data_IF_467825822779
#
_entry.id   IF_467825822779
#
_cell.length_a   1.000
_cell.length_b   1.000
_cell.length_c   1.000
_cell.angle_alpha   90.00
_cell.angle_beta   90.00
_cell.angle_gamma   90.00
#
_symmetry.space_group_name_H-M   'P 1'
#
loop_
_entity.id
_entity.type
_entity.pdbx_description
1 polymer ?
#
# COMPACT_ATOMS: atom_id res chain seq x y z
N UNK A 1 -16.24 -8.53 1.19
CA UNK A 1 -15.70 -9.33 2.22
C UNK A 1 -14.29 -8.97 2.02
N UNK A 2 -13.56 -8.71 1.04
CA UNK A 2 -12.19 -7.72 1.04
C UNK A 2 -11.99 -6.78 2.10
N UNK A 3 -13.18 -6.09 1.92
CA UNK A 3 -12.68 -4.88 2.86
C UNK A 3 -12.93 -4.99 3.77
N UNK A 4 -13.39 -6.66 4.52
CA UNK A 4 -13.61 -6.91 5.89
C UNK A 4 -12.10 -6.92 6.37
N UNK A 5 -11.69 -8.07 5.36
CA UNK A 5 -10.39 -8.56 5.49
C UNK A 5 -9.22 -7.21 5.63
N UNK A 6 -9.06 -6.74 4.63
CA UNK A 6 -8.23 -5.66 5.10
C UNK A 6 -8.26 -4.24 5.66
N UNK A 7 -9.68 -4.38 6.52
CA UNK A 7 -9.53 -3.23 7.72
C UNK A 7 -9.69 -3.96 8.57
N UNK A 8 -9.77 -5.73 8.97
CA UNK A 8 -9.53 -6.47 9.80
C UNK A 8 -7.87 -6.52 10.00
N UNK A 9 -7.18 -6.83 8.85
CA UNK A 9 -5.55 -6.32 9.44
C UNK A 9 -5.02 -5.22 9.45
N UNK A 10 -6.19 -4.18 9.11
CA UNK A 10 -5.84 -2.52 9.63
C UNK A 10 -5.89 -2.18 10.80
N UNK A 11 -6.94 -3.01 11.43
CA UNK A 11 -7.47 -2.58 12.84
C UNK A 11 -7.21 -3.83 13.84
N UNK A 12 -6.67 -5.03 13.74
CA UNK A 12 -6.43 -5.98 14.44
C UNK A 12 -5.08 -5.82 14.97
N UNK A 13 -4.08 -5.39 14.49
CA UNK A 13 -2.53 -5.37 14.38
C UNK A 13 -2.64 -3.79 15.24
N UNK A 14 -3.16 -2.92 15.38
CA UNK A 14 -2.54 -1.35 15.69
C UNK A 14 -3.07 -1.09 17.09
N UNK A 15 -4.15 -1.35 17.68
CA UNK A 15 -4.86 -0.51 18.58
C UNK A 15 -5.57 -1.13 19.94
N UNK A 16 -5.73 -2.28 20.00
CA UNK A 16 -6.32 -2.54 21.38
C UNK A 16 -5.66 -4.08 22.28
N UNK A 17 -4.86 -3.93 22.93
CA UNK A 17 -4.58 -4.51 23.82
C UNK A 17 -4.02 -3.96 25.27
N UNK A 18 -5.32 -3.23 25.69
CA UNK A 18 -5.04 -2.14 27.40
C UNK A 18 -4.84 -1.26 27.03
N UNK A 19 -6.12 -0.68 28.16
CA UNK A 19 -6.00 0.95 28.28
C UNK A 19 -5.79 1.52 29.22
N UNK A 20 -5.65 2.77 29.16
CA UNK A 20 -4.78 3.81 30.13
C UNK A 20 -5.25 3.28 31.73
N UNK A 21 -5.01 4.56 32.63
CA UNK A 21 -5.21 5.17 33.68
C UNK A 21 -4.14 4.69 34.63
N UNK A 22 -3.21 6.01 34.57
CA UNK A 22 -2.00 5.69 35.62
C UNK A 22 -2.71 6.35 37.00
N UNK A 23 -1.77 6.25 38.16
CA UNK A 23 -1.43 7.36 39.03
C UNK A 23 -0.36 6.91 39.35
N UNK A 24 1.24 7.88 39.95
CA UNK A 24 2.05 7.96 40.31
C UNK A 24 2.97 7.32 42.00
N UNK A 25 4.06 7.40 41.49
CA UNK A 25 4.78 7.69 42.84
C UNK A 25 6.34 7.51 41.73
N UNK A 26 7.14 8.96 41.88
CA UNK A 26 8.20 9.01 42.12
C UNK A 26 9.20 8.28 43.01
N UNK A 27 10.58 7.58 42.50
CA UNK A 27 12.04 7.96 43.48
C UNK A 27 13.15 7.58 42.62
N UNK A 28 14.17 8.97 42.72
CA UNK A 28 15.62 8.55 42.42
C UNK A 28 16.65 7.73 42.48
N UNK A 29 17.94 7.28 42.67
CA UNK A 29 18.84 8.10 41.48
C UNK A 29 20.00 7.60 41.27
N UNK A 30 20.92 7.48 40.77
CA UNK A 30 21.75 7.00 39.18
C UNK A 30 23.37 6.60 40.13
N UNK A 31 24.15 5.81 39.68
CA UNK A 31 25.48 5.54 39.12
C UNK A 31 26.10 4.50 38.17
N UNK A 32 27.15 4.79 37.78
CA UNK A 32 28.19 5.38 37.18
C UNK A 32 29.12 4.62 35.75
N UNK A 33 29.50 5.50 35.18
CA UNK A 33 30.41 5.07 34.14
C UNK A 33 32.00 4.13 34.39
N UNK A 34 32.48 3.35 33.25
CA UNK A 34 33.29 3.00 32.92
C UNK A 34 34.15 1.65 33.51
N UNK A 35 34.23 0.79 32.41
CA UNK A 35 35.52 -0.64 32.76
C UNK A 35 35.65 -1.51 31.99
N UNK A 36 36.36 -1.42 30.52
CA UNK A 36 36.58 -2.48 29.54
C UNK A 36 36.84 -3.44 30.16
N UNK A 37 36.05 -4.30 29.74
CA UNK A 37 36.26 -5.69 31.19
C UNK A 37 35.96 -6.50 30.23
N UNK A 38 37.03 -7.53 29.72
CA UNK A 38 37.08 -8.88 29.13
C UNK A 38 35.69 -9.48 29.38
N UNK A 39 34.61 -8.79 28.31
CA UNK A 39 32.92 -10.05 28.89
C UNK A 39 33.19 -11.14 28.26
N UNK A 40 33.51 -11.82 29.96
CA UNK A 40 32.68 -13.20 30.16
C UNK A 40 31.57 -13.98 29.51
N UNK A 41 31.33 -14.51 28.77
CA UNK A 41 29.70 -14.86 28.32
C UNK A 41 29.03 -15.32 29.51
N UNK A 42 27.87 -14.15 29.65
CA UNK A 42 26.89 -13.98 30.22
C UNK A 42 26.10 -15.70 30.85
N UNK A 43 26.49 -15.43 32.06
CA UNK A 43 25.77 -17.27 32.41
C UNK A 43 24.26 -17.08 32.00
N UNK A 44 23.48 -18.75 31.51
CA UNK A 44 22.14 -18.34 30.99
C UNK A 44 21.42 -17.62 31.79
N UNK A 45 21.16 -17.87 33.09
CA UNK A 45 20.40 -17.47 34.08
C UNK A 45 20.56 -16.01 33.51
N UNK A 46 21.78 -15.07 33.92
CA UNK A 46 21.98 -13.63 33.45
C UNK A 46 21.67 -13.28 32.32
N UNK A 47 21.65 -14.48 30.99
CA UNK A 47 20.83 -14.20 29.47
C UNK A 47 19.85 -13.52 29.90
N UNK A 48 18.87 -14.84 30.56
CA UNK A 48 17.74 -14.82 30.83
C UNK A 48 16.78 -14.01 31.23
N UNK A 49 17.41 -12.77 32.79
CA UNK A 49 16.81 -12.06 33.22
C UNK A 49 17.36 -10.94 32.16
N UNK A 50 18.18 -10.65 30.99
CA UNK A 50 18.73 -9.44 30.30
C UNK A 50 17.70 -9.89 29.19
N UNK A 51 17.06 -10.73 28.93
CA UNK A 51 15.42 -10.94 28.17
C UNK A 51 14.30 -10.47 28.79
N UNK A 52 13.99 -10.16 29.99
CA UNK A 52 13.13 -9.76 30.48
C UNK A 52 13.55 -8.16 30.92
N UNK A 53 14.77 -7.52 31.42
CA UNK A 53 14.72 -6.27 31.42
C UNK A 53 15.06 -5.86 30.04
N UNK A 54 15.19 -6.25 29.05
CA UNK A 54 14.96 -5.81 27.39
C UNK A 54 13.34 -5.34 27.49
N UNK A 55 12.58 -6.67 27.06
CA UNK A 55 11.51 -6.59 27.24
C UNK A 55 10.55 -5.27 28.03
N UNK A 56 10.87 -5.01 29.51
CA UNK A 56 10.53 -4.54 30.08
C UNK A 56 10.55 -3.00 29.84
N UNK A 57 12.00 -2.41 29.60
CA UNK A 57 12.59 -1.03 28.97
C UNK A 57 12.01 -0.92 27.44
N UNK A 58 11.46 -2.12 26.60
CA UNK A 58 10.61 -1.72 24.99
C UNK A 58 8.99 -1.66 25.48
N UNK A 59 8.32 -2.01 26.64
CA UNK A 59 7.31 -2.08 27.01
C UNK A 59 6.72 -0.29 27.09
N UNK A 60 7.96 -0.17 27.38
CA UNK A 60 8.06 1.57 28.11
C UNK A 60 8.11 2.72 26.87
N UNK A 61 8.27 1.74 25.57
CA UNK A 61 7.86 2.45 24.16
C UNK A 61 6.56 2.14 24.06
N UNK A 62 5.56 1.52 24.32
CA UNK A 62 4.60 0.87 23.69
C UNK A 62 3.66 2.39 23.31
N UNK A 63 3.68 3.07 24.32
CA UNK A 63 3.04 4.42 23.59
C UNK A 63 3.40 4.72 22.71
N UNK A 64 5.49 4.78 22.32
CA UNK A 64 5.26 5.03 21.00
C UNK A 64 5.12 4.06 19.69
N UNK A 65 4.37 2.87 19.61
CA UNK A 65 4.18 2.04 18.38
C UNK A 65 2.75 2.45 18.40
N UNK A 66 1.77 2.75 19.57
CA UNK A 66 0.48 3.66 19.74
C UNK A 66 0.33 4.79 19.13
N UNK A 67 1.33 5.37 19.45
CA UNK A 67 1.50 7.14 18.45
C UNK A 67 2.10 6.74 17.32
N UNK A 68 2.85 5.99 17.21
CA UNK A 68 2.91 5.64 15.35
C UNK A 68 1.81 4.93 14.29
N UNK A 69 1.09 4.25 15.06
CA UNK A 69 -0.47 3.66 14.86
C UNK A 69 -1.22 4.96 14.75
N UNK A 70 -1.30 6.19 15.66
CA UNK A 70 -2.31 7.19 15.43
C UNK A 70 -1.55 7.74 14.48
N UNK A 71 -0.43 8.45 14.42
CA UNK A 71 0.10 9.79 13.93
C UNK A 71 0.05 9.02 12.21
N UNK A 72 0.09 7.35 11.64
CA UNK A 72 0.01 7.22 10.46
C UNK A 72 -1.25 6.61 9.81
N UNK A 73 -2.01 7.14 10.72
CA UNK A 73 -3.28 6.83 10.47
C UNK A 73 -4.16 8.27 9.60
N UNK A 74 -3.62 9.31 9.56
CA UNK A 74 -3.55 10.40 9.41
C UNK A 74 -3.15 10.10 7.62
N UNK A 75 -2.11 9.67 7.47
CA UNK A 75 -1.40 9.59 6.21
C UNK A 75 -2.19 8.96 5.31
N UNK A 76 -2.64 8.05 5.69
CA UNK A 76 -3.52 6.71 4.92
C UNK A 76 -4.61 7.37 4.58
N UNK A 77 -5.47 8.28 5.31
CA UNK A 77 -6.40 8.74 5.10
C UNK A 77 -6.63 9.61 3.99
N UNK A 78 -5.65 10.46 4.20
CA UNK A 78 -5.23 11.84 3.28
C UNK A 78 -5.00 11.38 1.71
N UNK A 79 -4.00 10.19 1.66
CA UNK A 79 -3.92 9.58 0.71
C UNK A 79 -5.13 8.98 -0.06
N UNK A 80 -5.88 7.72 0.68
CA UNK A 80 -7.13 7.68 0.36
C UNK A 80 -8.03 8.50 -0.16
N UNK A 81 -8.31 9.55 0.61
CA UNK A 81 -9.33 10.75 0.23
C UNK A 81 -8.96 11.78 -1.40
N UNK A 82 -7.74 11.10 -1.40
CA UNK A 82 -6.57 12.42 -2.77
C UNK A 82 -6.78 11.98 -3.99
N UNK A 83 -6.52 10.08 -3.66
CA UNK A 83 -6.17 9.23 -4.49
C UNK A 83 -7.08 9.57 -5.63
N UNK A 84 -8.56 9.49 -5.61
CA UNK A 84 -9.47 9.31 -6.22
C UNK A 84 -9.35 10.88 -7.55
N UNK A 85 -8.86 11.87 -6.78
CA UNK A 85 -8.89 13.45 -7.87
C UNK A 85 -7.51 13.03 -8.02
N UNK A 86 -6.37 12.50 -7.89
CA UNK A 86 -4.78 12.38 -9.08
C UNK A 86 -5.73 11.05 -9.90
N UNK A 87 -6.06 10.17 -9.23
CA UNK A 87 -6.67 8.80 -10.76
C UNK A 87 -7.34 9.90 -11.65
N UNK A 88 -8.37 10.89 -11.47
CA UNK A 88 -9.30 11.07 -12.52
C UNK A 88 -8.64 12.64 -13.43
N UNK A 89 -7.73 13.34 -12.85
CA UNK A 89 -6.52 14.31 -13.25
C UNK A 89 -5.89 13.06 -14.15
N UNK A 90 -5.22 12.13 -13.68
CA UNK A 90 -4.14 11.35 -14.91
C UNK A 90 -4.96 10.65 -16.02
N UNK A 91 -6.11 10.35 -15.08
CA UNK A 91 -6.99 9.91 -16.43
C UNK A 91 -7.30 11.10 -17.92
N UNK A 92 -7.87 12.31 -17.64
CA UNK A 92 -8.01 13.49 -18.13
C UNK A 92 -6.54 13.81 -19.43
N UNK A 93 -5.56 13.71 -18.63
CA UNK A 93 -4.07 13.75 -19.16
C UNK A 93 -3.62 12.22 -20.55
N UNK A 94 -4.48 11.25 -19.85
CA UNK A 94 -4.26 10.59 -20.72
C UNK A 94 -5.28 10.32 -21.98
N UNK A 95 -6.44 11.08 -21.83
CA UNK A 95 -7.74 11.15 -23.02
C UNK A 95 -6.97 12.43 -23.96
N UNK A 96 -6.20 13.17 -23.18
CA UNK A 96 -5.40 14.36 -23.75
C UNK A 96 -4.27 13.87 -24.43
N UNK A 97 -3.53 12.86 -24.32
CA UNK A 97 -2.54 12.08 -24.85
C UNK A 97 -2.88 11.18 -26.25
N UNK A 98 -4.09 10.70 -25.88
CA UNK A 98 -4.75 10.03 -26.87
C UNK A 98 -4.99 10.52 -28.14
N UNK A 99 -6.25 11.40 -27.65
CA UNK A 99 -6.71 12.25 -28.78
C UNK A 99 -5.55 13.48 -30.01
N UNK A 100 -4.71 13.36 -29.20
CA UNK A 100 -3.85 14.96 -29.71
C UNK A 100 -2.82 13.81 -30.47
N UNK A 101 -2.78 12.53 -29.97
CA UNK A 101 -1.58 11.42 -30.89
C UNK A 101 -2.53 11.06 -32.36
N UNK A 102 -3.37 10.30 -32.24
CA UNK A 102 -4.49 10.50 -32.73
C UNK A 102 -4.95 11.45 -34.17
N UNK A 103 -5.05 12.56 -34.00
CA UNK A 103 -5.02 13.55 -34.56
C UNK A 103 -3.96 13.83 -35.21
N UNK A 104 -2.50 13.75 -34.61
CA UNK A 104 -0.88 14.16 -35.26
C UNK A 104 -0.91 13.42 -36.20
N UNK A 105 -1.40 12.07 -36.50
CA UNK A 105 -0.97 10.98 -36.80
C UNK A 105 0.84 10.50 -37.37
N UNK A 106 1.42 10.74 -36.32
CA UNK A 106 2.64 11.00 -36.39
C UNK A 106 3.67 12.15 -36.76
N UNK A 107 2.79 13.04 -37.01
CA UNK A 107 3.10 14.58 -37.38
C UNK A 107 3.45 15.33 -36.18
N UNK A 108 4.80 16.16 -36.34
CA UNK A 108 4.85 17.47 -35.30
C UNK A 108 3.58 18.38 -35.25
N UNK A 109 2.76 18.38 -34.17
CA UNK A 109 2.07 19.44 -34.58
C UNK A 109 1.81 20.14 -32.63
N UNK A 110 1.07 21.23 -32.74
CA UNK A 110 1.26 22.07 -31.03
C UNK A 110 -0.52 22.37 -30.99
N UNK A 111 -0.94 21.57 -30.21
CA UNK A 111 -2.39 21.99 -29.99
C UNK A 111 -2.74 23.37 -29.05
N UNK A 112 -3.22 24.17 -29.12
CA UNK A 112 -4.29 25.13 -28.27
C UNK A 112 -4.91 24.61 -27.35
N UNK A 113 -5.39 24.96 -26.10
CA UNK A 113 -6.55 24.70 -25.17
C UNK A 113 -7.98 24.50 -25.75
N UNK A 114 -8.33 25.27 -26.36
CA UNK A 114 -9.46 24.83 -27.43
C UNK A 114 -9.55 23.71 -28.43
N UNK A 115 -8.44 23.43 -29.30
CA UNK A 115 -8.30 21.86 -30.17
C UNK A 115 -8.06 20.96 -29.21
N UNK A 116 -8.01 20.90 -28.21
CA UNK A 116 -7.63 19.98 -27.08
C UNK A 116 -9.27 19.66 -26.61
N UNK A 117 -10.12 20.86 -26.66
CA UNK A 117 -11.55 20.75 -25.78
C UNK A 117 -12.21 20.36 -27.18
N UNK A 118 -12.10 20.44 -28.53
CA UNK A 118 -13.16 20.41 -29.48
C UNK A 118 -12.73 18.80 -29.72
N UNK A 119 -11.35 18.21 -29.81
CA UNK A 119 -10.73 16.46 -29.61
C UNK A 119 -11.20 16.00 -28.85
N UNK A 120 -11.61 16.22 -27.52
CA UNK A 120 -12.31 15.46 -26.09
C UNK A 120 -13.76 15.56 -26.35
N UNK A 121 -14.10 16.76 -27.07
CA UNK A 121 -15.22 16.24 -27.08
C UNK A 121 -16.20 15.69 -28.40
N UNK A 122 -15.55 15.25 -29.42
CA UNK A 122 -15.63 14.28 -30.35
C UNK A 122 -14.98 13.03 -30.63
N UNK A 123 -14.45 12.19 -28.89
CA UNK A 123 -14.09 11.40 -28.53
C UNK A 123 -15.58 11.25 -27.95
N UNK A 124 -16.50 9.98 -28.38
CA UNK A 124 -17.60 9.65 -27.54
C UNK A 124 -17.66 9.33 -26.38
N UNK A 125 -16.37 9.26 -25.63
CA UNK A 125 -16.10 9.39 -24.31
C UNK A 125 -16.98 10.24 -23.04
N UNK A 126 -16.90 11.33 -23.20
CA UNK A 126 -18.08 12.61 -22.42
C UNK A 126 -17.73 12.57 -21.20
N UNK A 127 -16.18 12.61 -20.86
CA UNK A 127 -15.86 12.25 -19.26
C UNK A 127 -15.28 13.57 -18.24
N UNK A 128 -15.40 14.75 -19.21
CA UNK A 128 -14.62 15.67 -18.90
C UNK A 128 -15.49 16.89 -19.65
N UNK A 129 -16.03 18.09 -18.01
CA UNK A 129 -16.71 19.07 -18.56
C UNK A 129 -15.79 20.24 -18.51
N UNK A 130 -15.05 21.12 -19.41
CA UNK A 130 -14.21 22.14 -18.87
C UNK A 130 -15.05 23.65 -18.78
N UNK A 131 -14.39 24.22 -17.73
CA UNK A 131 -15.04 25.05 -17.26
C UNK A 131 -14.12 26.17 -17.52
N UNK A 132 -12.77 25.79 -17.53
CA UNK A 132 -11.29 26.66 -18.01
C UNK A 132 -10.44 25.82 -18.68
N UNK A 133 -9.57 26.43 -19.48
CA UNK A 133 -8.52 25.33 -19.90
C UNK A 133 -7.56 26.61 -20.43
N UNK A 134 -6.32 26.46 -20.12
CA UNK A 134 -4.90 27.09 -20.38
C UNK A 134 -4.22 25.58 -21.23
N UNK A 135 -4.19 24.24 -20.97
CA UNK A 135 -3.48 23.21 -21.49
C UNK A 135 -3.15 23.49 -23.24
N UNK A 136 -1.71 23.27 -22.97
CA UNK A 136 -1.42 22.78 -24.41
C UNK A 136 -0.63 21.29 -24.18
N UNK A 137 -0.73 21.08 -25.53
CA UNK A 137 0.18 19.77 -26.12
C UNK A 137 0.98 19.97 -27.16
N UNK A 138 2.08 19.22 -26.84
CA UNK A 138 3.16 19.23 -28.36
C UNK A 138 2.79 17.96 -28.53
N UNK A 139 2.93 17.49 -29.71
CA UNK A 139 3.43 16.55 -30.28
C UNK A 139 4.19 16.39 -31.30
N UNK A 140 5.58 15.59 -31.12
CA UNK A 140 7.02 15.69 -31.77
C UNK A 140 7.17 13.85 -31.64
N UNK A 141 6.96 13.78 -33.15
CA UNK A 141 7.33 11.77 -33.17
C UNK A 141 6.66 10.86 -32.34
N UNK A 142 7.24 10.17 -31.41
CA UNK A 142 6.39 9.81 -30.73
C UNK A 142 6.41 9.84 -29.47
N UNK A 143 6.83 11.99 -29.09
CA UNK A 143 6.73 12.06 -28.00
C UNK A 143 5.87 13.70 -27.64
N UNK A 144 5.29 13.29 -26.64
CA UNK A 144 3.63 14.06 -26.11
C UNK A 144 4.49 15.11 -25.06
N UNK A 145 4.25 16.40 -25.22
CA UNK A 145 4.68 17.25 -23.82
C UNK A 145 3.34 18.02 -23.73
N UNK A 146 2.50 17.67 -22.44
CA UNK A 146 1.58 18.43 -21.91
C UNK A 146 1.97 19.73 -20.80
N UNK A 147 1.23 20.57 -20.38
CA UNK A 147 1.67 21.45 -19.84
C UNK A 147 0.34 22.67 -19.77
N UNK A 148 0.61 23.19 -18.49
CA UNK A 148 -0.98 24.51 -18.42
C UNK A 148 -1.82 24.01 -17.16
N UNK A 149 -3.03 24.34 -17.20
CA UNK A 149 -4.26 24.39 -16.31
C UNK A 149 -5.50 24.00 -16.90
N UNK A 150 -6.65 23.21 -16.38
CA UNK A 150 -7.65 23.12 -16.22
C UNK A 150 -8.61 23.19 -15.54
N UNK A 151 -9.57 24.03 -15.49
CA UNK A 151 -10.78 23.56 -14.46
C UNK A 151 -12.02 22.95 -14.99
N UNK A 152 -12.32 21.44 -14.33
CA UNK A 152 -13.00 20.69 -14.98
C UNK A 152 -14.16 19.65 -14.03
N UNK A 153 -15.33 19.88 -14.50
CA UNK A 153 -16.05 18.70 -14.06
C UNK A 153 -16.14 17.33 -14.45
N UNK A 154 -16.15 16.38 -13.69
CA UNK A 154 -16.27 14.69 -14.36
C UNK A 154 -17.46 14.47 -14.08
N UNK A 155 -17.73 13.45 -15.13
CA UNK A 155 -19.00 12.73 -16.35
C UNK A 155 -19.09 12.13 -14.43
N UNK A 156 -20.53 12.18 -14.03
CA UNK A 156 -20.79 11.42 -12.60
C UNK A 156 -22.06 10.00 -13.19
N UNK A 157 -22.77 10.58 -14.01
CA UNK A 157 -24.48 9.78 -14.51
C UNK A 157 -24.86 10.20 -15.81
N UNK A 158 -26.13 9.05 -16.06
CA UNK A 158 -26.68 10.05 -16.65
C UNK A 158 -28.19 10.66 -15.99
N UNK A 159 -28.82 11.82 -16.64
CA UNK A 159 -29.71 12.15 -16.14
C UNK A 159 -31.15 11.54 -16.55
N UNK A 160 -31.51 10.13 -15.56
CA UNK A 160 -32.46 9.37 -16.57
C UNK A 160 -33.79 10.14 -16.26
N UNK A 161 -33.93 11.01 -15.84
CA UNK A 161 -35.15 11.87 -15.51
C UNK A 161 -35.40 12.68 -17.03
N UNK A 162 -34.40 13.60 -17.10
CA UNK A 162 -34.32 14.06 -18.78
C UNK A 162 -34.60 13.28 -19.92
N UNK A 163 -33.86 12.13 -19.76
CA UNK A 163 -33.65 10.68 -20.87
C UNK A 163 -34.91 10.72 -21.06
N UNK A 164 -35.87 10.33 -20.16
CA UNK A 164 -37.35 9.86 -19.94
C UNK A 164 -38.33 10.71 -20.32
N UNK A 165 -38.13 12.06 -20.53
CA UNK A 165 -38.90 13.00 -20.19
C UNK A 165 -38.66 13.65 -21.78
N UNK A 166 -37.52 13.24 -22.33
CA UNK A 166 -37.53 13.78 -23.69
C UNK A 166 -37.56 12.55 -24.56
N UNK A 167 -37.42 11.40 -23.89
CA UNK A 167 -38.50 10.33 -24.58
C UNK A 167 -36.44 9.43 -25.37
N UNK A 168 -35.17 10.07 -25.16
CA UNK A 168 -34.20 9.85 -25.48
C UNK A 168 -33.50 8.87 -25.91
N UNK A 169 -34.30 7.46 -25.32
CA UNK A 169 -34.12 6.42 -25.64
C UNK A 169 -34.49 6.00 -27.19
N UNK A 170 -35.59 6.52 -27.34
CA UNK A 170 -35.84 6.22 -29.13
C UNK A 170 -34.47 7.02 -30.57
N UNK A 171 -33.61 8.10 -29.89
CA UNK A 171 -32.60 8.07 -30.59
C UNK A 171 -31.45 7.45 -30.13
N UNK A 172 -30.28 6.70 -30.76
CA UNK A 172 -29.51 5.74 -30.92
C UNK A 172 -28.81 6.03 -30.33
N UNK A 173 -28.23 7.60 -30.43
CA UNK A 173 -27.19 8.07 -30.21
C UNK A 173 -27.31 9.19 -28.93
N UNK A 174 -28.38 8.85 -28.35
CA UNK A 174 -28.50 9.77 -26.61
C UNK A 174 -27.60 9.90 -26.04
N UNK A 175 -26.83 8.70 -25.13
CA UNK A 175 -25.54 8.85 -24.47
C UNK A 175 -24.11 9.85 -24.95
N UNK A 176 -24.77 9.71 -25.87
CA UNK A 176 -23.54 10.77 -26.58
C UNK A 176 -23.52 12.57 -26.35
N UNK A 177 -25.16 12.50 -26.46
CA UNK A 177 -25.58 14.17 -26.26
C UNK A 177 -25.55 14.54 -24.51
N UNK A 178 -24.29 15.53 -24.35
CA UNK A 178 -23.84 16.22 -22.85
C UNK A 178 -25.29 16.91 -22.50
N UNK A 179 -26.41 16.98 -22.84
CA UNK A 179 -27.71 17.72 -22.67
C UNK A 179 -28.43 16.22 -21.23
N UNK A 180 -27.72 14.74 -21.46
CA UNK A 180 -27.84 13.95 -20.38
C UNK A 180 -26.80 13.41 -19.42
N UNK A 181 -26.15 14.67 -19.87
CA UNK A 181 -25.22 13.98 -18.71
C UNK A 181 -25.06 14.83 -17.15
N UNK A 182 -24.78 14.26 -16.10
CA UNK A 182 -24.19 14.25 -14.94
C UNK A 182 -23.21 15.01 -14.34
N UNK A 183 -22.78 16.18 -14.36
CA UNK A 183 -21.25 16.48 -14.10
C UNK A 183 -20.83 16.97 -12.79
N UNK A 184 -20.10 16.76 -12.13
CA UNK A 184 -19.75 16.93 -10.67
C UNK A 184 -18.55 17.37 -10.42
N UNK A 185 -17.92 16.92 -9.11
CA UNK A 185 -16.74 16.78 -8.62
C UNK A 185 -15.84 17.91 -9.19
N UNK A 186 -15.96 18.97 -9.23
CA UNK A 186 -15.16 19.79 -9.85
C UNK A 186 -13.81 19.96 -9.08
N UNK A 187 -12.58 20.07 -10.07
CA UNK A 187 -11.45 20.36 -10.06
C UNK A 187 -10.57 21.28 -10.60
N UNK A 188 -9.66 21.80 -10.26
CA UNK A 188 -8.54 22.20 -10.99
C UNK A 188 -7.53 21.54 -11.20
N UNK A 189 -6.61 21.37 -12.53
CA UNK A 189 -5.73 20.51 -12.58
C UNK A 189 -4.88 21.49 -12.77
N UNK A 190 -3.27 21.06 -12.43
CA UNK A 190 -1.89 21.89 -12.80
C UNK A 190 -1.32 20.95 -13.38
N UNK A 191 -0.73 20.78 -14.75
CA UNK A 191 0.48 19.91 -15.15
C UNK A 191 1.43 20.89 -15.84
N UNK A 192 3.23 20.19 -15.13
CA UNK A 192 4.06 21.19 -15.54
C UNK A 192 4.88 20.15 -16.28
N UNK A 193 5.27 20.50 -17.29
CA UNK A 193 6.28 19.70 -18.03
C UNK A 193 6.37 17.86 -18.36
N UNK A 194 4.84 17.49 -18.32
CA UNK A 194 4.39 16.80 -18.34
C UNK A 194 4.96 15.54 -19.81
N UNK A 195 5.83 15.13 -19.66
CA UNK A 195 6.12 14.46 -21.06
C UNK A 195 6.30 13.00 -20.81
N UNK A 196 4.99 12.62 -22.29
CA UNK A 196 5.31 10.83 -22.33
C UNK A 196 5.98 10.37 -23.50
N UNK A 197 6.30 9.73 -23.85
CA UNK A 197 6.59 8.73 -25.01
C UNK A 197 6.09 7.94 -25.05
N UNK A 198 5.59 7.30 -26.32
CA UNK A 198 4.73 6.68 -26.69
C UNK A 198 4.57 5.63 -28.61
N UNK A 199 4.45 4.50 -28.52
CA UNK A 199 5.72 3.83 -28.08
C UNK A 199 6.51 3.83 -28.86
N UNK A 200 7.55 2.64 -28.16
CA UNK A 200 8.86 2.44 -28.90
C UNK A 200 8.80 0.92 -28.84
N UNK A 201 8.83 0.21 -29.91
CA UNK A 201 8.77 -1.30 -29.95
C UNK A 201 10.13 -2.02 -30.39
N UNK A 202 10.11 -3.22 -29.96
CA UNK A 202 11.08 -4.43 -29.64
C UNK A 202 11.29 -4.53 -31.26
N UNK A 203 12.38 -4.91 -31.76
CA UNK A 203 12.38 -5.38 -33.50
C UNK A 203 11.44 -6.45 -33.54
N UNK A 204 10.79 -7.00 -32.78
CA UNK A 204 10.17 -8.17 -33.12
C UNK A 204 8.39 -7.83 -32.80
N UNK A 205 8.10 -6.51 -32.99
CA UNK A 205 6.84 -6.10 -32.67
C UNK A 205 6.23 -6.87 -31.39
N UNK A 206 6.37 -7.18 -30.52
CA UNK A 206 6.07 -8.26 -29.99
C UNK A 206 5.69 -7.44 -28.50
N UNK A 207 6.99 -6.21 -28.15
CA UNK A 207 6.56 -5.46 -26.86
C UNK A 207 6.46 -3.81 -27.31
N UNK A 208 5.70 -3.37 -26.63
CA UNK A 208 5.30 -1.85 -26.37
C UNK A 208 5.85 -1.12 -25.36
N UNK A 209 6.54 -0.24 -25.53
CA UNK A 209 7.16 0.03 -24.22
C UNK A 209 6.96 1.58 -24.51
N UNK A 210 6.55 2.86 -23.14
CA UNK A 210 6.20 3.69 -23.24
C UNK A 210 7.08 4.16 -21.88
N UNK A 211 7.30 5.48 -21.76
CA UNK A 211 8.02 6.08 -20.74
C UNK A 211 7.21 7.24 -20.31
N UNK A 212 7.67 7.76 -19.26
CA UNK A 212 6.97 9.34 -18.41
C UNK A 212 8.46 9.89 -18.21
N UNK A 213 9.01 11.19 -19.03
CA UNK A 213 10.03 11.34 -18.66
C UNK A 213 10.09 12.05 -16.87
N UNK A 214 11.41 12.38 -16.38
CA UNK A 214 10.92 12.68 -15.02
C UNK A 214 10.94 14.52 -15.23
N UNK A 215 10.54 15.07 -14.01
CA UNK A 215 10.26 16.65 -14.37
C UNK A 215 8.88 16.67 -14.32
N UNK A 216 8.22 16.10 -14.58
CA UNK A 216 6.56 16.19 -14.71
C UNK A 216 5.97 15.91 -13.27
N UNK A 217 4.91 17.26 -13.29
CA UNK A 217 4.38 17.43 -12.53
C UNK A 217 2.79 17.19 -12.70
N UNK A 218 2.30 16.43 -11.75
CA UNK A 218 0.70 16.60 -12.20
C UNK A 218 -0.13 16.94 -10.57
N UNK A 219 -1.21 18.45 -10.45
CA UNK A 219 -1.17 18.68 -9.34
C UNK A 219 -3.15 18.88 -9.94
N UNK A 220 -3.57 18.42 -8.28
CA UNK A 220 -5.12 19.03 -8.39
C UNK A 220 -5.56 19.23 -7.19
N UNK A 221 -6.65 20.10 -7.33
CA UNK A 221 -6.97 21.02 -6.17
C UNK A 221 -8.71 20.67 -6.36
N UNK A 222 -9.40 20.24 -5.29
CA UNK A 222 -11.04 19.73 -5.30
C UNK A 222 -11.99 20.62 -4.75
N UNK A 223 -12.93 20.50 -4.76
CA UNK A 223 -13.90 21.67 -4.13
C UNK A 223 -14.04 22.04 -2.64
N UNK A 224 -13.68 20.61 -1.74
CA UNK A 224 -13.52 21.02 -0.97
C UNK A 224 -11.55 21.65 0.03
N UNK A 225 -10.92 22.27 -1.37
CA UNK A 225 -9.68 23.03 -1.75
C UNK A 225 -8.49 21.92 -0.88
N UNK A 226 -8.93 20.92 -1.06
CA UNK A 226 -7.57 19.71 -0.70
C UNK A 226 -6.87 19.47 -2.21
N UNK A 227 -5.46 20.06 -1.52
CA UNK A 227 -4.84 19.39 -2.98
C UNK A 227 -3.77 17.88 -3.02
N UNK A 228 -3.78 17.54 -3.79
CA UNK A 228 -2.50 16.87 -3.94
C UNK A 228 -2.05 16.90 -5.20
N UNK A 229 -0.27 16.11 -5.38
CA UNK A 229 0.18 16.38 -6.34
C UNK A 229 1.08 15.15 -6.88
N UNK A 230 1.28 14.60 -7.97
CA UNK A 230 2.61 13.68 -8.23
C UNK A 230 3.15 14.14 -9.02
N UNK A 231 4.99 14.21 -8.37
CA UNK A 231 5.82 14.29 -9.47
C UNK A 231 6.85 12.78 -9.46
N UNK A 232 7.78 13.35 -11.05
CA UNK A 232 8.53 12.26 -10.96
C UNK A 232 10.39 12.67 -11.18
N UNK A 233 10.78 12.45 -9.89
CA UNK A 233 12.33 12.35 -10.16
C UNK A 233 13.36 11.47 -10.79
N UNK A 234 12.54 10.79 -11.33
CA UNK A 234 13.30 9.65 -12.09
C UNK A 234 12.29 9.60 -13.34
N UNK A 235 13.31 9.24 -14.84
CA UNK A 235 11.96 8.27 -15.33
C UNK A 235 11.72 6.79 -15.31
N UNK A 236 10.08 7.04 -15.74
CA UNK A 236 9.57 6.01 -15.55
C UNK A 236 8.93 5.57 -16.55
N UNK A 237 8.25 3.83 -16.55
CA UNK A 237 8.61 3.24 -17.54
C UNK A 237 6.81 2.51 -17.33
N UNK A 238 6.47 2.31 -18.51
CA UNK A 238 5.52 0.90 -18.78
C UNK A 238 5.83 0.46 -19.49
N UNK A 239 4.96 -1.23 -20.35
CA UNK A 239 5.25 -1.75 -21.10
C UNK A 239 3.61 -2.55 -21.01
N UNK A 240 3.58 -3.02 -22.46
CA UNK A 240 2.53 -4.04 -23.06
C UNK A 240 3.59 -5.27 -23.91
N UNK A 241 2.85 -6.16 -23.71
CA UNK A 241 3.65 -7.71 -23.91
C UNK A 241 3.10 -8.64 -24.70
N UNK A 242 3.02 -8.77 -26.28
CA UNK A 242 2.05 -9.40 -26.78
C UNK A 242 2.77 -10.70 -26.92
N UNK A 243 1.59 -11.94 -27.45
CA UNK A 243 2.13 -13.11 -28.29
C UNK A 243 2.95 -12.73 -29.43
N UNK A 244 2.19 -12.14 -30.51
CA UNK A 244 2.75 -12.62 -31.63
C UNK A 244 2.93 -11.17 -31.88
N UNK A 245 3.23 -10.79 -33.39
CA UNK A 245 4.08 -9.67 -33.59
C UNK A 245 2.99 -9.03 -34.66
N UNK A 246 2.63 -7.68 -34.35
CA UNK A 246 1.64 -7.15 -34.75
C UNK A 246 1.65 -5.18 -34.43
N UNK A 247 1.41 -4.27 -35.11
CA UNK A 247 1.15 -2.44 -35.35
C UNK A 247 -0.45 -2.53 -34.06
N UNK A 248 -0.09 -1.66 -32.92
CA UNK A 248 -1.44 -1.52 -32.05
C UNK A 248 -2.60 -1.29 -33.21
N UNK A 249 -2.40 -0.51 -34.04
CA UNK A 249 -3.53 -0.29 -35.01
C UNK A 249 -4.45 -1.32 -35.23
N UNK A 250 -3.71 -2.62 -35.29
CA UNK A 250 -4.32 -4.34 -35.71
C UNK A 250 -4.75 -5.00 -34.66
N UNK A 251 -4.19 -4.79 -33.85
CA UNK A 251 -4.63 -5.63 -32.62
C UNK A 251 -6.26 -5.47 -32.09
N UNK A 252 -6.63 -7.06 -32.05
CA UNK A 252 -8.02 -7.04 -31.19
C UNK A 252 -7.47 -7.69 -30.12
N UNK A 253 -6.47 -8.82 -30.24
CA UNK A 253 -5.75 -9.07 -28.65
C UNK A 253 -5.71 -8.26 -27.37
N UNK A 254 -5.75 -8.99 -26.37
CA UNK A 254 -5.51 -8.06 -24.81
C UNK A 254 -3.75 -8.83 -24.97
N UNK A 255 -2.62 -7.87 -24.36
CA UNK A 255 -1.63 -8.42 -23.68
C UNK A 255 -1.58 -9.07 -22.93
N UNK A 256 -0.33 -10.58 -23.28
CA UNK A 256 -0.15 -11.39 -22.41
C UNK A 256 0.18 -11.12 -21.03
N UNK A 257 0.70 -9.35 -21.22
CA UNK A 257 1.46 -9.09 -19.61
C UNK A 257 1.36 -7.48 -19.86
N UNK A 258 0.94 -6.96 -18.95
CA UNK A 258 1.26 -5.38 -18.48
C UNK A 258 2.37 -4.96 -17.52
N UNK A 259 3.93 -4.27 -17.82
CA UNK A 259 3.91 -3.80 -16.59
C UNK A 259 4.17 -2.18 -16.45
N UNK A 260 4.51 -1.74 -14.85
CA UNK A 260 4.05 -0.37 -15.04
C UNK A 260 5.82 -0.30 -13.53
N UNK A 261 6.81 0.26 -14.09
CA UNK A 261 7.57 0.27 -13.02
C UNK A 261 7.66 2.28 -13.25
N UNK A 262 7.13 3.21 -11.82
CA UNK A 262 7.62 4.40 -11.64
C UNK A 262 8.57 4.62 -10.59
N UNK A 263 9.65 4.91 -11.22
CA UNK A 263 10.66 5.43 -10.29
C UNK A 263 11.12 7.12 -9.81
N UNK A 264 10.91 7.06 -8.16
CA UNK A 264 11.44 8.30 -8.24
C UNK A 264 10.15 9.33 -7.61
N UNK A 265 8.56 7.97 -7.61
CA UNK A 265 7.22 9.01 -7.29
C UNK A 265 6.96 9.55 -6.45
N UNK A 266 7.12 11.17 -6.53
CA UNK A 266 6.85 11.99 -5.04
C UNK A 266 5.10 12.12 -4.55
N UNK A 267 4.24 11.73 -3.88
CA UNK A 267 2.91 12.22 -3.50
C UNK A 267 3.23 13.13 -2.83
N UNK A 268 2.38 14.30 -2.10
CA UNK A 268 2.29 15.41 -1.84
C UNK A 268 0.70 15.72 -1.95
N UNK A 269 0.34 15.51 -0.28
CA UNK A 269 -1.11 16.22 -0.41
C UNK A 269 -0.86 16.48 1.30
N UNK A 270 -1.57 17.19 1.41
CA UNK A 270 -1.74 18.52 2.77
C UNK A 270 -0.46 18.24 3.66
N UNK A 271 0.20 17.71 4.94
CA UNK A 271 1.40 17.50 5.41
C UNK A 271 1.79 16.21 5.25
N UNK A 272 1.51 15.42 3.86
CA UNK A 272 1.96 13.94 3.71
C UNK A 272 2.52 14.31 2.40
N UNK A 273 3.85 13.67 2.65
CA UNK A 273 4.69 13.45 1.87
C UNK A 273 4.84 11.48 1.88
N UNK A 274 5.24 11.14 0.30
CA UNK A 274 5.46 10.38 0.02
C UNK A 274 6.22 9.87 -0.88
N UNK A 275 7.97 10.02 -0.75
CA UNK A 275 8.61 9.93 -1.79
C UNK A 275 8.95 8.00 -2.25
N UNK A 276 8.67 7.78 -2.90
CA UNK A 276 8.40 6.42 -3.30
C UNK A 276 9.74 6.19 -4.47
N UNK A 277 10.69 5.56 -4.41
CA UNK A 277 11.83 4.71 -5.03
C UNK A 277 11.14 4.14 -6.03
N UNK A 278 10.37 3.42 -5.71
CA UNK A 278 10.03 2.47 -6.62
C UNK A 278 8.21 2.13 -6.20
N UNK A 279 7.60 2.16 -7.48
CA UNK A 279 5.65 1.73 -7.54
C UNK A 279 5.76 0.94 -9.19
N UNK A 280 5.49 -0.45 -8.63
CA UNK A 280 5.86 -1.36 -9.75
C UNK A 280 4.87 -2.16 -9.48
N UNK A 281 4.09 -2.69 -11.24
CA UNK A 281 2.84 -3.06 -11.11
C UNK A 281 3.26 -4.37 -12.07
N UNK A 282 3.17 -5.51 -12.05
CA UNK A 282 3.01 -6.41 -13.04
C UNK A 282 1.43 -7.07 -12.84
N UNK A 283 0.89 -7.18 -14.36
CA UNK A 283 -0.50 -7.69 -14.82
C UNK A 283 -0.35 -8.73 -15.71
N UNK A 284 -0.93 -10.10 -15.96
CA UNK A 284 -0.86 -11.18 -16.62
C UNK A 284 -2.14 -11.69 -16.86
N UNK A 285 -2.19 -11.78 -18.53
CA UNK A 285 -3.77 -12.68 -19.18
C UNK A 285 -3.95 -13.78 -18.48
N UNK A 286 -5.22 -13.84 -17.84
CA UNK A 286 -5.86 -14.98 -17.37
C UNK A 286 -6.80 -15.30 -18.09
N UNK A 287 -7.16 -16.73 -17.99
CA UNK A 287 -8.31 -17.26 -19.33
C UNK A 287 -9.47 -17.39 -18.34
N UNK A 288 -11.19 -16.90 -17.87
CA UNK A 288 -11.62 -17.57 -17.16
C UNK A 288 -12.93 -18.30 -18.34
N UNK A 289 -13.07 -19.66 -17.79
CA UNK A 289 -14.44 -20.45 -18.72
C UNK A 289 -15.28 -20.28 -17.51
N UNK A 290 -16.15 -20.23 -18.35
CA UNK A 290 -17.72 -20.15 -17.73
C UNK A 290 -18.45 -21.99 -18.10
N UNK A 291 -17.22 -23.05 -18.95
CA UNK A 291 -17.68 -23.93 -19.24
C UNK A 291 -18.93 -23.39 -21.23
N UNK A 292 -18.78 -22.51 -20.95
CA UNK A 292 -19.78 -22.45 -22.97
C UNK A 292 -18.78 -21.12 -23.22
N UNK A 293 -18.10 -20.32 -22.57
CA UNK A 293 -17.52 -19.30 -22.81
C UNK A 293 -16.28 -18.75 -22.20
N UNK A 294 -14.80 -18.31 -22.96
CA UNK A 294 -13.32 -18.31 -22.57
C UNK A 294 -13.59 -16.65 -22.74
N UNK A 295 -13.45 -16.01 -21.02
CA UNK A 295 -12.98 -14.60 -21.55
C UNK A 295 -11.70 -14.03 -20.90
N UNK A 296 -10.97 -13.68 -21.31
CA UNK A 296 -9.65 -12.99 -21.54
C UNK A 296 -9.49 -12.01 -20.74
N UNK A 297 -8.46 -11.52 -19.40
CA UNK A 297 -8.47 -10.42 -18.65
C UNK A 297 -6.97 -10.25 -18.31
N UNK A 298 -6.55 -9.35 -18.17
CA UNK A 298 -5.20 -8.77 -16.96
C UNK A 298 -5.43 -8.99 -15.97
N UNK A 299 -5.10 -9.70 -15.35
CA UNK A 299 -4.86 -9.71 -13.49
C UNK A 299 -3.55 -9.36 -12.87
N UNK A 300 -3.70 -7.74 -12.07
CA UNK A 300 -2.78 -7.89 -11.70
C UNK A 300 -2.22 -8.86 -10.52
N UNK A 301 -1.28 -9.31 -10.79
CA UNK A 301 -0.39 -10.62 -10.93
C UNK A 301 1.11 -10.16 -9.38
N UNK A 302 1.87 -9.11 -9.79
CA UNK A 302 2.71 -8.62 -8.76
C UNK A 302 2.64 -7.21 -8.49
N UNK A 303 2.84 -6.67 -7.13
CA UNK A 303 2.56 -4.85 -7.18
C UNK A 303 3.86 -4.40 -5.67
N UNK A 304 4.86 -3.90 -5.93
CA UNK A 304 5.66 -3.38 -5.36
C UNK A 304 5.33 -2.41 -5.04
N UNK A 305 5.47 -1.39 -3.79
CA UNK A 305 5.85 -0.26 -2.84
C UNK A 305 6.84 -0.23 -2.53
N UNK A 306 7.69 0.85 -2.83
CA UNK A 306 9.33 1.26 -1.95
C UNK A 306 9.57 2.25 -1.93
N UNK A 307 9.44 2.87 -0.27
CA UNK A 307 9.63 4.58 -0.22
C UNK A 307 9.67 4.81 1.25
N UNK A 308 9.63 6.19 1.69
CA UNK A 308 10.03 6.97 2.90
C UNK A 308 8.34 7.93 2.57
N UNK A 309 7.57 7.35 3.48
CA UNK A 309 6.54 8.07 4.01
C UNK A 309 6.59 9.50 5.16
N UNK A 310 6.64 10.16 4.60
CA UNK A 310 6.71 11.48 5.52
C UNK A 310 5.28 12.32 6.49
N UNK A 311 4.90 12.82 7.48
CA UNK A 311 3.97 13.42 8.02
C UNK A 311 4.85 13.92 9.02
N UNK A 312 4.76 15.34 9.12
CA UNK A 312 5.34 16.09 9.84
C UNK A 312 6.54 16.01 10.18
N UNK A 313 7.23 15.88 11.51
CA UNK A 313 8.77 15.49 11.67
C UNK A 313 9.25 13.55 11.85
N UNK A 314 7.83 12.92 11.45
CA UNK A 314 8.82 11.91 11.55
C UNK A 314 8.54 11.35 10.25
N UNK A 315 9.10 10.31 10.10
CA UNK A 315 9.22 9.52 8.05
C UNK A 315 9.23 7.84 8.60
N UNK A 316 8.83 7.53 7.88
CA UNK A 316 8.56 5.89 7.87
C UNK A 316 8.48 5.14 6.36
N UNK A 317 9.98 4.68 6.73
CA UNK A 317 10.51 3.88 5.35
C UNK A 317 9.18 2.20 5.22
N UNK A 318 8.56 2.72 3.57
CA UNK A 318 7.63 1.20 3.78
C UNK A 318 8.37 0.44 2.44
N UNK A 319 8.50 -0.95 2.67
CA UNK A 319 8.60 -2.21 1.66
C UNK A 319 7.26 -2.64 1.61
N UNK A 320 6.66 -2.90 0.78
CA UNK A 320 5.03 -3.60 0.37
C UNK A 320 5.54 -4.28 -0.86
N UNK A 321 5.18 -6.01 -0.51
CA UNK A 321 4.84 -6.39 -1.92
C UNK A 321 3.83 -7.27 -2.01
N UNK A 322 3.14 -7.39 -3.09
CA UNK A 322 2.26 -8.32 -3.14
C UNK A 322 2.44 -8.96 -4.01
N UNK A 323 1.99 -10.78 -3.91
CA UNK A 323 1.94 -11.47 -5.14
C UNK A 323 0.67 -12.34 -5.32
N UNK A 324 0.39 -12.83 -6.39
CA UNK A 324 -0.87 -13.33 -6.65
C UNK A 324 0.34 -14.81 -7.34
N UNK A 325 -0.07 -15.86 -6.60
CA UNK A 325 0.96 -17.08 -6.90
C UNK A 325 -0.48 -18.17 -7.20
N UNK A 326 -1.31 -17.64 -8.25
CA UNK A 326 -2.52 -18.48 -9.23
C UNK A 326 -1.52 -18.75 -10.51
N UNK A 327 -1.93 -19.82 -11.04
CA UNK A 327 -0.73 -20.08 -12.05
C UNK A 327 -1.97 -20.09 -13.20
N UNK A 328 -1.91 -18.22 -13.77
CA UNK A 328 -2.99 -17.38 -14.96
C UNK A 328 -2.47 -18.01 -16.32
N UNK A 329 -1.55 -19.25 -16.47
CA UNK A 329 -1.28 -19.68 -17.51
C UNK A 329 -2.62 -20.98 -17.86
N UNK A 330 -3.59 -21.02 -17.21
CA UNK A 330 -4.54 -22.63 -17.15
C UNK A 330 -5.57 -21.29 -17.04
N UNK A 331 -6.43 -21.91 -17.76
CA UNK A 331 -7.98 -21.24 -17.61
C UNK A 331 -8.34 -21.66 -15.98
N UNK A 332 -9.47 -20.69 -15.97
CA UNK A 332 -9.88 -20.58 -14.66
C UNK A 332 -11.32 -21.10 -14.88
N UNK A 333 -11.60 -21.97 -14.33
CA UNK A 333 -13.39 -22.96 -14.14
C UNK A 333 -14.18 -21.91 -13.48
N UNK A 334 -14.75 -21.08 -13.61
CA UNK A 334 -16.19 -20.14 -13.04
C UNK A 334 -17.24 -21.63 -13.56
N UNK A 335 -17.09 -21.70 -13.98
CA UNK A 335 -18.50 -22.84 -14.13
C UNK A 335 -18.73 -23.32 -12.83
N UNK A 336 -20.70 -23.04 -12.58
CA UNK A 336 -21.26 -23.77 -11.75
C UNK A 336 -20.49 -23.70 -10.32
N UNK A 337 -19.38 -22.83 -9.89
CA UNK A 337 -18.88 -22.60 -9.08
C UNK A 337 -17.13 -23.28 -8.47
N UNK A 338 -17.07 -23.51 -9.28
CA UNK A 338 -15.87 -24.30 -8.80
C UNK A 338 -14.36 -23.47 -8.21
N UNK A 339 -14.49 -22.31 -9.05
CA UNK A 339 -13.87 -21.32 -9.08
C UNK A 339 -14.70 -20.24 -8.24
N UNK A 340 -14.24 -19.99 -7.39
CA UNK A 340 -15.16 -18.58 -6.00
C UNK A 340 -14.11 -17.85 -5.53
N UNK A 341 -14.63 -16.39 -5.02
CA UNK A 341 -13.73 -15.27 -4.77
C UNK A 341 -12.96 -16.38 -3.48
N UNK A 342 -13.16 -17.19 -2.75
CA UNK A 342 -12.49 -17.92 -1.64
C UNK A 342 -11.44 -18.55 -2.28
N UNK A 343 -11.45 -19.39 -3.28
CA UNK A 343 -10.42 -20.59 -3.36
C UNK A 343 -9.17 -19.67 -4.57
N UNK A 344 -9.99 -18.48 -5.40
CA UNK A 344 -9.18 -17.84 -6.21
C UNK A 344 -8.05 -17.81 -6.17
N UNK A 345 -8.21 -16.14 -4.95
CA UNK A 345 -7.05 -15.34 -4.83
C UNK A 345 -6.01 -16.09 -3.78
N UNK A 346 -4.89 -16.58 -4.39
CA UNK A 346 -3.58 -17.33 -3.59
C UNK A 346 -2.67 -16.42 -3.55
N UNK A 347 -2.37 -15.82 -2.55
CA UNK A 347 -2.39 -14.58 -2.50
C UNK A 347 -0.91 -14.18 -1.70
N UNK A 348 0.14 -13.72 -1.64
CA UNK A 348 1.26 -13.27 -0.62
C UNK A 348 1.28 -12.02 -0.12
N UNK A 349 1.06 -11.23 0.94
CA UNK A 349 1.73 -9.76 0.63
C UNK A 349 2.70 -9.95 2.09
N UNK A 350 3.75 -8.91 1.78
CA UNK A 350 4.38 -9.02 2.64
C UNK A 350 4.48 -7.42 3.09
N UNK A 351 4.69 -7.05 4.26
CA UNK A 351 5.11 -5.36 4.14
C UNK A 351 5.88 -5.39 5.41
N UNK A 352 6.96 -4.16 5.14
CA UNK A 352 7.60 -4.12 6.26
C UNK A 352 7.78 -2.66 6.26
N UNK A 353 7.93 -2.24 7.84
CA UNK A 353 7.99 -0.80 7.53
C UNK A 353 8.97 -0.56 8.73
N UNK A 354 9.96 0.24 8.73
CA UNK A 354 10.90 1.24 9.58
C UNK A 354 10.96 2.37 9.81
N UNK A 355 11.11 2.63 10.81
CA UNK A 355 11.56 4.10 11.62
C UNK A 355 11.91 4.37 12.68
N UNK A 356 11.67 5.55 13.86
CA UNK A 356 12.49 5.44 14.86
C UNK A 356 11.23 5.57 15.51
N UNK A 357 11.18 4.90 17.00
CA UNK A 357 10.35 5.69 18.74
C UNK A 357 10.30 6.67 18.71
N UNK A 358 9.68 7.95 19.17
CA UNK A 358 10.09 8.33 19.91
C UNK A 358 9.71 8.22 21.84
N UNK A 359 9.88 7.81 21.80
CA UNK A 359 9.69 7.67 23.64
C UNK A 359 9.00 8.49 24.43
N UNK A 360 8.56 9.11 25.09
CA UNK A 360 8.02 9.94 25.97
C UNK A 360 8.99 11.13 26.25
N UNK A 361 10.26 10.61 26.71
CA UNK A 361 11.63 11.71 27.04
C UNK A 361 13.00 11.10 26.32
N UNK A 362 12.51 10.17 25.45
CA UNK A 362 14.13 9.40 24.94
C UNK A 362 14.63 9.36 23.89
N UNK A 363 16.21 9.00 23.43
CA UNK A 363 16.87 8.97 22.24
C UNK A 363 15.84 8.61 21.33
N UNK A 364 16.14 9.08 20.10
CA UNK A 364 14.99 7.86 19.01
C UNK A 364 15.33 6.37 19.28
N UNK A 365 14.94 5.46 19.00
CA UNK A 365 15.02 4.30 19.22
C UNK A 365 14.41 3.44 17.41
N UNK A 366 15.21 2.33 17.13
CA UNK A 366 15.00 1.99 15.72
C UNK A 366 14.25 1.05 15.70
N UNK A 367 13.19 0.77 15.00
CA UNK A 367 12.17 -0.31 15.02
C UNK A 367 11.80 -0.80 13.48
N UNK A 368 11.59 -1.99 13.53
CA UNK A 368 11.33 -2.49 11.98
C UNK A 368 10.16 -3.39 12.24
N UNK A 369 9.10 -3.27 11.56
CA UNK A 369 7.71 -4.58 11.61
C UNK A 369 7.79 -5.01 10.37
N UNK A 370 7.65 -6.20 10.15
CA UNK A 370 7.67 -7.24 9.22
C UNK A 370 6.72 -8.02 9.53
N UNK A 371 5.72 -8.05 8.17
CA UNK A 371 4.14 -9.10 8.09
C UNK A 371 4.74 -9.63 7.08
N UNK A 372 4.45 -10.63 7.07
CA UNK A 372 4.18 -11.85 5.76
C UNK A 372 2.60 -12.70 5.98
N UNK A 373 1.64 -13.00 4.97
CA UNK A 373 0.10 -13.42 5.38
C UNK A 373 0.15 -13.84 3.98
N UNK A 374 0.11 -15.28 4.25
CA UNK A 374 0.07 -15.75 2.84
C UNK A 374 -1.80 -16.80 2.51
N UNK A 375 -2.09 -16.25 1.36
CA UNK A 375 -3.86 -17.32 1.46
C UNK A 375 -3.64 -18.85 1.44
N UNK A 376 -2.37 -19.68 1.09
CA UNK A 376 -2.37 -21.08 1.09
C UNK A 376 -2.32 -21.39 3.02
N UNK A 377 -2.26 -20.28 3.40
CA UNK A 377 -2.07 -20.65 4.82
C UNK A 377 -3.37 -19.89 5.81
N UNK A 378 -4.05 -19.01 5.15
CA UNK A 378 -5.46 -18.16 5.46
C UNK A 378 -6.26 -19.78 5.42
N UNK A 379 -6.64 -20.20 4.41
CA UNK A 379 -7.07 -21.54 4.41
C UNK A 379 -6.84 -22.46 5.36
N UNK A 380 -5.74 -22.48 5.73
CA UNK A 380 -5.59 -23.46 7.43
C UNK A 380 -5.45 -22.34 8.10
N UNK A 381 -5.71 -21.13 8.60
CA UNK A 381 -5.78 -20.06 9.68
C UNK A 381 -4.93 -19.64 10.13
N UNK A 382 -3.64 -19.30 9.40
CA UNK A 382 -2.40 -19.26 9.82
C UNK A 382 -1.63 -17.59 9.01
N UNK A 383 -1.49 -16.66 9.76
CA UNK A 383 -0.68 -15.18 9.71
C UNK A 383 0.52 -15.27 10.20
N UNK A 384 1.36 -14.52 10.19
CA UNK A 384 2.56 -14.27 11.27
C UNK A 384 3.32 -12.72 10.84
N UNK A 385 3.71 -12.14 12.01
CA UNK A 385 4.09 -10.73 11.96
C UNK A 385 5.48 -10.75 12.78
N UNK A 386 6.39 -10.48 12.10
CA UNK A 386 7.60 -10.38 12.73
C UNK A 386 8.28 -8.74 13.07
N UNK A 387 8.20 -8.37 14.82
CA UNK A 387 8.83 -7.54 14.96
C UNK A 387 10.07 -7.45 15.52
N UNK A 388 10.74 -6.50 14.85
CA UNK A 388 12.26 -6.11 15.33
C UNK A 388 11.85 -5.00 16.14
N UNK A 389 12.95 -5.04 17.34
CA UNK A 389 12.96 -3.77 18.20
C UNK A 389 14.32 -3.13 18.44
N UNK A 390 14.63 -2.17 18.46
CA UNK A 390 16.39 -1.66 19.16
C UNK A 390 17.15 -2.50 17.78
N UNK A 391 16.86 -3.19 16.70
CA UNK A 391 17.72 -4.10 15.79
C UNK A 391 18.45 -4.85 16.03
N UNK A 392 18.86 -4.96 17.40
CA UNK A 392 20.21 -6.07 17.81
C UNK A 392 19.75 -6.58 19.35
N UNK A 393 18.19 -6.00 19.96
CA UNK A 393 18.02 -6.76 21.37
C UNK A 393 17.01 -7.71 20.89
N UNK A 394 15.83 -7.53 20.54
CA UNK A 394 14.61 -8.34 21.04
C UNK A 394 14.32 -8.76 18.82
N UNK A 395 13.57 -10.21 19.12
CA UNK A 395 12.98 -10.44 17.37
C UNK A 395 11.63 -10.98 18.41
N UNK A 396 10.35 -10.22 18.01
CA UNK A 396 9.06 -10.93 18.40
C UNK A 396 8.47 -11.18 16.94
N UNK A 397 7.85 -12.58 17.36
CA UNK A 397 6.89 -13.35 16.74
C UNK A 397 6.00 -13.32 16.87
N UNK A 398 4.49 -12.84 16.32
CA UNK A 398 3.13 -13.21 16.61
C UNK A 398 2.44 -14.10 15.23
N UNK A 399 1.89 -14.80 15.76
CA UNK A 399 0.98 -15.88 14.96
C UNK A 399 -0.16 -16.27 15.10
N UNK A 400 -0.79 -15.68 14.17
CA UNK A 400 -2.55 -16.16 14.79
C UNK A 400 -2.75 -17.18 13.73
N UNK A 401 -3.58 -17.97 14.27
CA UNK A 401 -4.34 -19.12 14.05
C UNK A 401 -5.50 -18.74 13.77
N UNK A 402 -6.36 -19.67 13.12
CA UNK A 402 -7.68 -20.06 13.10
C UNK A 402 -8.46 -19.03 12.81
N UNK A 403 -8.22 -17.99 11.67
CA UNK A 403 -8.54 -17.03 11.19
C UNK A 403 -9.53 -17.01 10.90
N UNK A 404 -10.52 -18.41 10.42
CA UNK A 404 -12.19 -18.66 9.51
C UNK A 404 -12.55 -18.72 10.48
N UNK A 405 -12.26 -18.98 11.90
CA UNK A 405 -13.45 -19.55 13.19
C UNK A 405 -13.40 -18.06 14.06
N UNK A 406 -14.18 -18.35 14.70
CA UNK A 406 -15.16 -17.10 15.73
C UNK A 406 -13.90 -16.53 17.03
N UNK A 407 -13.28 -17.29 17.38
CA UNK A 407 -11.99 -17.01 18.04
C UNK A 407 -10.54 -17.71 17.53
N UNK A 408 -9.99 -16.26 17.19
CA UNK A 408 -8.74 -16.47 16.77
C UNK A 408 -7.58 -17.06 17.77
N UNK A 409 -6.90 -17.94 17.87
CA UNK A 409 -5.46 -17.73 18.68
C UNK A 409 -4.17 -16.76 18.16
N UNK A 410 -3.57 -15.80 19.03
CA UNK A 410 -2.30 -15.70 19.09
C UNK A 410 -1.59 -16.51 19.43
N UNK A 411 -0.91 -16.68 18.95
CA UNK A 411 0.79 -17.18 19.61
C UNK A 411 1.75 -16.05 19.77
N UNK A 412 3.11 -16.07 20.17
CA UNK A 412 3.88 -15.17 20.46
C UNK A 412 5.19 -15.66 21.10
N UNK A 413 6.55 -15.68 20.10
CA UNK A 413 7.67 -15.74 20.25
C UNK A 413 8.36 -14.38 20.55
N UNK A 414 8.72 -14.23 21.94
CA UNK A 414 10.21 -13.43 22.35
C UNK A 414 10.96 -13.90 22.58
N UNK A 415 12.48 -13.55 21.63
CA UNK A 415 13.81 -13.88 21.13
C UNK A 415 14.65 -13.02 21.65
N UNK A 416 15.44 -13.06 22.99
CA UNK A 416 16.62 -12.03 22.81
C UNK A 416 17.88 -12.61 21.63
N UNK A 417 18.42 -11.93 21.59
CA UNK A 417 19.97 -11.83 20.36
C UNK A 417 20.99 -12.86 21.09
N UNK A 418 20.60 -13.03 22.40
CA UNK A 418 21.74 -14.03 23.46
C UNK A 418 21.38 -15.19 23.45
N UNK A 419 20.58 -15.58 22.71
CA UNK A 419 19.26 -16.96 23.11
C UNK A 419 18.38 -17.23 23.86
N UNK A 420 18.30 -16.03 24.94
CA UNK A 420 16.99 -16.25 26.16
C UNK A 420 15.75 -16.03 24.89
N UNK A 421 14.28 -16.84 25.46
CA UNK A 421 13.38 -16.82 24.74
C UNK A 421 12.27 -17.04 25.54
N UNK A 422 10.93 -16.51 25.33
CA UNK A 422 9.95 -17.06 25.59
C UNK A 422 8.70 -17.25 24.63
N UNK A 423 8.02 -18.26 24.87
CA UNK A 423 7.21 -18.68 24.03
C UNK A 423 5.64 -19.03 24.68
N UNK A 424 4.13 -18.11 24.26
CA UNK A 424 3.10 -18.21 24.38
C UNK A 424 2.71 -18.82 23.28
N UNK A 425 1.66 -19.61 23.87
CA UNK A 425 0.76 -20.72 22.92
C UNK A 425 -0.83 -20.09 22.54
N UNK A 426 -1.11 -18.95 23.43
CA UNK A 426 -2.17 -18.41 23.37
C UNK A 426 -1.70 -17.07 24.22
N UNK A 427 -2.09 -15.85 23.29
CA UNK A 427 -2.16 -14.30 24.11
C UNK A 427 -3.03 -14.24 24.92
N UNK A 428 -4.44 -14.80 24.40
CA UNK A 428 -5.66 -14.33 24.85
C UNK A 428 -6.03 -15.00 26.16
N UNK A 429 -5.79 -16.50 26.04
CA UNK A 429 -5.67 -17.35 27.20
C UNK A 429 -4.42 -17.45 28.47
N UNK A 430 -3.65 -16.60 28.16
CA UNK A 430 -2.54 -16.96 28.56
C UNK A 430 -2.56 -17.06 30.02
N UNK A 431 -1.72 -17.79 30.83
CA UNK A 431 -1.66 -18.40 31.97
C UNK A 431 -0.18 -18.43 32.50
N UNK A 432 0.65 -19.05 31.90
CA UNK A 432 1.95 -19.09 32.37
C UNK A 432 3.29 -19.21 30.84
N UNK A 433 4.16 -18.64 31.01
CA UNK A 433 5.18 -19.66 30.12
C UNK A 433 6.56 -19.28 30.94
N UNK A 434 7.59 -20.16 30.13
CA UNK A 434 9.05 -20.46 30.75
C UNK A 434 9.94 -19.62 29.95
N UNK A 435 11.04 -19.08 30.68
CA UNK A 435 11.94 -18.48 30.07
C UNK A 435 13.12 -19.62 29.76
N UNK A 436 12.94 -19.80 28.57
CA UNK A 436 13.90 -20.40 27.75
C UNK A 436 15.83 -20.16 27.49
N UNK A 437 16.46 -20.60 27.80
CA UNK A 437 18.28 -20.54 27.14
C UNK A 437 18.47 -21.93 26.61
N UNK A 438 18.93 -21.92 25.56
CA UNK A 438 19.23 -23.01 24.81
C UNK A 438 18.66 -24.82 25.20
N UNK A 439 17.20 -24.47 25.67
CA UNK A 439 16.57 -25.20 25.26
C UNK A 439 16.14 -25.74 27.27
N UNK A 440 16.63 -24.99 27.97
CA UNK A 440 16.41 -25.43 29.76
C UNK A 440 15.74 -23.66 30.11
N UNK A 441 14.56 -24.18 30.95
CA UNK A 441 14.13 -23.15 31.88
C UNK A 441 15.18 -22.59 32.92
N UNK A 442 14.98 -21.28 32.68
CA UNK A 442 15.56 -20.54 34.04
C UNK A 442 14.57 -19.42 35.08
N UNK A 443 13.27 -19.52 34.51
CA UNK A 443 12.48 -18.78 34.99
C UNK A 443 10.89 -18.92 34.58
N UNK A 444 9.98 -18.22 35.60
CA UNK A 444 9.00 -18.70 34.71
C UNK A 444 7.89 -17.36 35.26
N UNK A 445 7.38 -17.11 33.67
CA UNK A 445 6.46 -15.76 33.49
C UNK A 445 4.70 -15.98 34.04
N UNK A 446 4.65 -15.26 35.10
CA UNK A 446 2.89 -15.57 35.27
C UNK A 446 2.13 -14.43 35.65
N UNK A 447 0.44 -14.30 35.73
CA UNK A 447 -0.08 -13.16 35.81
C UNK A 447 -0.51 -13.71 37.81
N UNK A 448 -0.03 -12.61 38.19
CA UNK A 448 -0.71 -12.67 39.66
C UNK A 448 -2.41 -12.68 39.91
N UNK A 449 -2.45 -12.27 40.99
CA UNK A 449 -4.50 -12.39 41.61
C UNK A 449 -4.45 -11.14 40.95
N UNK A 450 -3.70 -9.75 41.03
CA UNK A 450 -3.88 -8.54 40.24
C UNK A 450 -4.06 -8.30 39.02
N UNK A 451 -3.75 -9.59 37.80
CA UNK A 451 -3.86 -9.64 36.39
C UNK A 451 -2.53 -9.05 36.07
N UNK A 452 -0.96 -8.61 36.80
CA UNK A 452 0.34 -8.20 36.42
C UNK A 452 1.26 -9.35 36.03
N UNK A 453 1.95 -9.03 34.92
CA UNK A 453 2.79 -10.10 34.73
C UNK A 453 4.10 -9.87 35.55
N UNK A 454 4.34 -11.09 36.21
CA UNK A 454 5.24 -11.47 37.22
C UNK A 454 6.52 -12.88 36.69
N UNK A 455 7.55 -12.18 37.08
CA UNK A 455 8.68 -13.24 36.22
C UNK A 455 9.49 -13.64 37.80
N UNK A 456 9.65 -15.43 37.64
CA UNK A 456 10.27 -16.00 39.25
C UNK A 456 11.10 -16.61 38.51
N UNK A 457 12.56 -16.03 38.59
CA UNK A 457 13.78 -16.90 37.86
C UNK A 457 14.44 -17.72 39.09
N UNK A 458 15.27 -19.13 38.76
CA UNK A 458 15.38 -20.49 39.06
C UNK A 458 16.38 -19.90 40.87
N UNK A 459 17.14 -18.38 40.69
CA UNK A 459 17.69 -18.29 42.05
C UNK A 459 16.60 -17.41 42.71
N UNK A 460 15.19 -17.32 42.76
CA UNK A 460 14.83 -17.00 43.71
C UNK A 460 14.23 -14.90 43.35
N UNK A 461 14.82 -15.11 42.04
CA UNK A 461 14.53 -13.25 41.91
C UNK A 461 13.38 -13.07 41.24
N UNK A 462 12.55 -12.00 41.61
CA UNK A 462 11.36 -11.56 41.16
C UNK A 462 11.52 -10.71 40.37
N UNK A 463 10.76 -10.38 39.44
CA UNK A 463 10.81 -8.82 38.34
C UNK A 463 9.25 -8.99 38.05
N UNK A 464 9.13 -7.84 38.61
CA UNK A 464 7.61 -7.36 37.65
C UNK A 464 7.43 -6.70 36.20
N UNK A 465 6.52 -6.93 35.40
CA UNK A 465 6.20 -6.73 33.84
C UNK A 465 5.67 -4.95 34.30
N UNK A 466 5.79 -3.79 34.27
CA UNK A 466 5.19 -2.72 33.72
C UNK A 466 3.80 -3.04 32.87
N UNK A 467 3.00 -2.79 32.99
CA UNK A 467 1.45 -3.16 32.51
C UNK A 467 1.73 -2.74 31.20
#
# INVERSE_FOLDING_TARGET
MLKKTLLVLSCSVFLVACGGGGSGSESSSPSGANGGEVTTPASDLEKAKQLVKTTNAIISYYDGFQNIADQYKVPAEVINNTSSDLSRATNLLLVIAEVVTENAQGQTKTYTAQQIQDLINQDDAYNFKFKSNTLKANVTGTSITISGDASVQYWQDFDWDKVTADNAWNNANWYNDPAYSIYGDDAEVTVSNLVLEAPFIDTARTTYNYKIQNNGKISTKNLKNQTASFSFTADSTASMVYATADTMENREDIPNQATMNLKGLLFESADVKANLAEVSLIARKAKFDNGVETLEQLIPSELVLKGLVSYQQESLNLEAKFNLNNDLSKAIDVSAGQETSTNFINANLNVKLSGNLKGANAVPTPFSIDITAKRAEFTKGTATVAVVVDKNALDIELTAKDLDQEYQVIAGVIKHKNGASISIADVQGFTSANIMVAGKSYGDLTKNSSGQYVVKFNDGTIIYIAP
#
